data_IF_161459361645
#
_entry.id   IF_161459361645
#
_cell.length_a   1.000
_cell.length_b   1.000
_cell.length_c   1.000
_cell.angle_alpha   90.00
_cell.angle_beta   90.00
_cell.angle_gamma   90.00
#
_symmetry.space_group_name_H-M   'P 1'
#
loop_
_entity.id
_entity.type
_entity.pdbx_description
1 polymer ?
#
# COMPACT_ATOMS: atom_id res chain seq x y z
N UNK A 1 13.45 5.86 8.31
CA UNK A 1 12.94 4.78 9.66
C UNK A 1 12.20 3.89 8.96
N UNK A 2 12.90 2.67 9.11
CA UNK A 2 11.98 1.56 8.23
C UNK A 2 10.21 0.84 8.33
N UNK A 3 9.92 0.74 8.26
CA UNK A 3 8.22 0.45 8.52
C UNK A 3 7.88 -0.83 7.57
N UNK A 4 7.80 -1.94 8.79
CA UNK A 4 7.15 -3.14 7.73
C UNK A 4 5.90 -3.50 7.72
N UNK A 5 5.52 -3.61 6.80
CA UNK A 5 3.94 -3.99 6.00
C UNK A 5 4.16 -5.54 6.21
N UNK A 6 3.01 -5.97 6.31
CA UNK A 6 2.63 -7.65 6.15
C UNK A 6 1.03 -7.63 5.71
N UNK A 7 0.79 -8.01 4.76
CA UNK A 7 -0.87 -8.69 4.51
C UNK A 7 -0.64 -9.78 4.00
N UNK A 8 -1.54 -10.63 3.55
CA UNK A 8 -2.68 -12.07 3.41
C UNK A 8 -3.84 -11.61 3.15
N UNK A 9 -3.90 -11.59 1.35
CA UNK A 9 -5.11 -11.74 0.65
C UNK A 9 -5.22 -13.00 -0.69
N UNK A 10 -6.37 -12.43 -1.36
CA UNK A 10 -7.16 -13.41 -2.21
C UNK A 10 -7.06 -12.27 -3.83
N UNK A 11 -6.96 -12.97 -4.95
CA UNK A 11 -6.79 -11.97 -5.76
C UNK A 11 -6.06 -12.72 -7.20
N UNK A 12 -5.58 -11.58 -8.09
CA UNK A 12 -4.81 -12.02 -9.14
C UNK A 12 -3.66 -10.79 -9.12
N UNK A 13 -3.63 -9.77 -8.35
CA UNK A 13 -2.45 -8.61 -8.52
C UNK A 13 -2.89 -8.19 -7.18
N UNK A 14 -1.71 -7.26 -6.98
CA UNK A 14 -1.68 -6.82 -5.81
C UNK A 14 -0.60 -5.30 -5.75
N UNK A 15 -1.41 -4.43 -5.66
CA UNK A 15 -0.67 -2.67 -6.21
C UNK A 15 0.13 -2.55 -4.23
N UNK A 16 1.02 -2.05 -4.49
CA UNK A 16 1.68 -0.93 -3.38
C UNK A 16 1.95 0.23 -3.62
N UNK A 17 1.12 1.09 -3.00
CA UNK A 17 1.09 2.84 -3.16
C UNK A 17 1.45 3.40 -2.04
N UNK A 18 2.37 4.51 -2.26
CA UNK A 18 3.00 5.27 -1.40
C UNK A 18 2.05 7.08 -1.69
N UNK A 19 1.33 7.42 -0.78
CA UNK A 19 0.59 8.88 -1.15
C UNK A 19 -0.66 8.88 -1.95
N UNK A 20 -0.88 7.81 -2.56
CA UNK A 20 -2.22 7.79 -2.80
C UNK A 20 -3.43 6.64 -2.43
N UNK A 21 -4.58 7.22 -2.88
CA UNK A 21 -5.68 6.06 -2.53
C UNK A 21 -6.08 4.95 -3.19
N UNK A 22 -5.21 5.03 -3.85
CA UNK A 22 -5.35 3.67 -5.65
C UNK A 22 -4.26 3.71 -5.75
N UNK A 23 -3.71 2.32 -5.78
CA UNK A 23 -2.33 1.92 -5.55
C UNK A 23 -2.42 1.21 -7.47
N UNK A 24 -3.32 1.15 -7.74
CA UNK A 24 -3.21 0.24 -9.23
C UNK A 24 -3.45 1.64 -10.23
N UNK A 25 -3.49 2.84 -9.42
CA UNK A 25 -3.28 4.31 -10.21
C UNK A 25 -2.16 5.00 -10.70
N UNK A 26 -1.71 4.54 -9.61
CA UNK A 26 -0.35 5.13 -9.03
C UNK A 26 0.59 4.43 -8.14
N UNK A 27 1.16 2.80 -8.97
CA UNK A 27 1.66 1.98 -8.11
C UNK A 27 3.14 2.14 -7.43
N UNK A 28 3.60 2.16 -6.98
CA UNK A 28 4.88 2.13 -5.94
C UNK A 28 5.49 0.83 -6.72
N UNK A 29 4.61 -0.41 -6.47
CA UNK A 29 5.31 -1.98 -6.66
C UNK A 29 3.98 -2.34 -6.88
N UNK A 30 4.22 -3.49 -7.76
CA UNK A 30 3.31 -4.66 -7.69
C UNK A 30 4.07 -5.90 -6.86
N UNK A 31 3.53 -6.70 -5.83
CA UNK A 31 3.86 -7.27 -4.52
C UNK A 31 3.28 -8.88 -5.02
N UNK A 32 3.34 -9.80 -4.46
CA UNK A 32 2.77 -11.01 -4.06
C UNK A 32 1.68 -10.88 -3.28
N UNK A 33 0.65 -11.40 -3.37
CA UNK A 33 -0.26 -11.53 -2.70
C UNK A 33 -0.59 -12.09 -1.04
N UNK A 34 0.49 -12.72 -0.71
CA UNK A 34 1.04 -12.93 0.65
C UNK A 34 2.27 -13.17 0.71
N UNK A 35 2.61 -11.73 1.26
CA UNK A 35 3.82 -10.90 1.80
C UNK A 35 4.28 -10.04 3.01
N UNK A 36 5.71 -10.06 3.15
CA UNK A 36 6.08 -9.36 3.94
C UNK A 36 7.11 -8.66 3.47
N UNK A 37 7.07 -6.97 3.86
CA UNK A 37 8.15 -6.36 3.35
C UNK A 37 8.68 -5.30 4.15
N UNK A 38 9.33 -4.36 4.03
CA UNK A 38 9.86 -3.12 4.84
C UNK A 38 10.27 -2.07 3.71
N UNK A 39 9.34 -0.72 3.96
CA UNK A 39 9.62 0.36 3.26
C UNK A 39 10.25 1.04 3.79
N UNK A 40 11.20 1.91 3.30
CA UNK A 40 11.60 3.06 4.17
C UNK A 40 10.43 4.37 4.88
N UNK A 41 10.33 5.08 5.61
CA UNK A 41 9.41 5.72 6.16
C UNK A 41 9.68 7.23 5.22
N UNK A 42 8.45 7.42 4.30
CA UNK A 42 8.88 9.18 3.75
C UNK A 42 8.28 9.78 4.77
N UNK A 43 9.53 10.76 5.74
CA UNK A 43 9.35 11.58 6.68
C UNK A 43 8.93 12.82 6.02
N UNK A 44 8.62 13.75 7.17
CA UNK A 44 8.18 15.51 6.33
C UNK A 44 7.19 15.57 5.14
N UNK A 45 6.35 14.47 4.95
CA UNK A 45 4.95 14.82 4.16
C UNK A 45 4.10 15.96 4.98
N UNK A 46 3.34 16.83 3.85
CA UNK A 46 2.61 17.82 3.68
C UNK A 46 1.13 16.94 5.32
N UNK A 47 1.47 17.72 6.10
CA UNK A 47 0.39 17.05 7.70
C UNK A 47 0.96 16.32 8.87
N UNK A 48 2.41 16.11 8.42
CA UNK A 48 3.17 15.37 9.45
C UNK A 48 2.45 13.53 9.13
N UNK A 49 2.31 13.05 8.03
CA UNK A 49 1.82 12.24 8.02
C UNK A 49 2.05 10.92 6.19
N UNK A 50 2.08 10.15 6.83
CA UNK A 50 2.39 9.36 5.31
C UNK A 50 1.15 8.30 4.98
N UNK A 51 0.90 8.31 4.19
CA UNK A 51 -0.43 6.75 3.27
C UNK A 51 0.38 6.00 2.55
N UNK A 52 -0.11 4.74 2.91
CA UNK A 52 0.01 3.48 2.31
C UNK A 52 -0.99 3.13 1.89
N UNK A 53 -1.16 2.73 0.47
CA UNK A 53 -2.69 1.75 -0.02
C UNK A 53 -2.19 0.62 -0.54
N UNK A 54 -2.88 -0.31 -0.38
CA UNK A 54 -2.91 -1.67 -1.18
C UNK A 54 -3.80 -1.42 -1.83
N UNK A 55 -4.19 -1.87 -3.26
CA UNK A 55 -5.03 -2.44 -4.05
C UNK A 55 -4.69 -3.75 -4.36
N UNK A 56 -5.98 -4.33 -4.60
CA UNK A 56 -6.19 -5.93 -5.08
C UNK A 56 -7.08 -5.82 -6.19
N UNK A 57 -7.10 -6.65 -7.56
CA UNK A 57 -7.77 -6.65 -8.30
C UNK A 57 -8.14 -8.30 -8.00
N UNK A 58 -9.55 -8.40 -7.62
CA UNK A 58 -10.38 -9.99 -7.82
C UNK A 58 -10.35 -10.53 -8.95
N UNK A 59 -10.52 -11.93 -8.81
CA UNK A 59 -11.00 -12.69 -10.13
C UNK A 59 -12.09 -12.40 -10.46
N UNK A 60 -12.69 -11.88 -9.88
CA UNK A 60 -14.27 -11.27 -10.67
C UNK A 60 -14.08 -9.76 -11.19
N UNK A 61 -12.39 -9.34 -11.27
CA UNK A 61 -12.71 -7.73 -12.29
C UNK A 61 -12.76 -6.76 -11.22
N UNK A 62 -13.62 -6.64 -10.06
CA UNK A 62 -12.94 -5.67 -9.30
C UNK A 62 -11.88 -5.55 -8.19
N UNK A 63 -12.16 -4.39 -8.22
CA UNK A 63 -10.82 -3.66 -7.33
C UNK A 63 -11.08 -3.94 -5.63
N UNK A 64 -10.20 -3.66 -4.98
CA UNK A 64 -10.42 -3.33 -3.63
C UNK A 64 -8.97 -2.84 -2.99
N UNK A 65 -9.07 -1.38 -2.23
CA UNK A 65 -8.26 -0.51 -2.20
C UNK A 65 -8.80 -1.02 0.10
N UNK A 66 -6.89 -0.98 0.51
CA UNK A 66 -7.31 -0.53 2.17
C UNK A 66 -6.25 0.12 2.35
N UNK A 67 -6.21 1.42 2.87
CA UNK A 67 -5.34 2.47 2.96
C UNK A 67 -4.69 2.25 4.92
N UNK A 68 -3.38 2.71 5.38
CA UNK A 68 -3.25 3.26 6.11
C UNK A 68 -2.44 4.94 6.14
N UNK A 69 -2.57 5.10 7.26
CA UNK A 69 -1.82 6.46 7.51
C UNK A 69 -1.46 6.48 8.86
N UNK A 70 0.29 6.61 8.58
CA UNK A 70 0.93 7.16 9.63
C UNK A 70 1.37 8.10 9.94
N UNK A 71 1.37 8.56 11.10
CA UNK A 71 2.03 9.82 11.33
C UNK A 71 2.79 10.38 12.53
N UNK A 72 3.32 11.18 12.09
CA UNK A 72 4.88 12.00 12.97
C UNK A 72 3.78 12.91 14.06
N UNK A 73 4.52 12.31 15.35
CA UNK A 73 4.14 12.34 16.54
C UNK A 73 5.19 13.30 17.44
#
# INVERSE_FOLDING_TARGET
>A
MPVTFSWATTGETLWFGIGTDDARSDPYGEFPLNYTTDIDYQCGQPGAQQRYTITVLRADGSTQSETIIIRES
#
